data_IF_187345025356
#
_entry.id   IF_187345025356
#
_cell.length_a   1.000
_cell.length_b   1.000
_cell.length_c   1.000
_cell.angle_alpha   90.00
_cell.angle_beta   90.00
_cell.angle_gamma   90.00
#
_symmetry.space_group_name_H-M   'P 1'
#
loop_
_entity.id
_entity.type
_entity.pdbx_description
1 polymer ?
#
# COMPACT_ATOMS: atom_id res chain seq x y z
N UNK A 1 -18.90 26.39 45.59
CA UNK A 1 -19.67 25.85 44.21
C UNK A 1 -19.11 26.37 42.98
N UNK A 2 -18.15 25.48 42.71
CA UNK A 2 -17.43 25.43 41.28
C UNK A 2 -17.81 24.43 40.81
N UNK A 3 -18.52 24.47 39.42
CA UNK A 3 -19.26 23.83 38.16
C UNK A 3 -17.71 24.15 37.41
N UNK A 4 -17.19 22.06 37.28
CA UNK A 4 -15.74 22.34 36.15
C UNK A 4 -16.38 21.02 35.54
N UNK A 5 -16.96 21.25 34.60
CA UNK A 5 -17.22 20.62 33.66
C UNK A 5 -16.19 20.37 32.42
N UNK A 6 -15.69 19.57 32.44
CA UNK A 6 -14.45 19.00 31.90
C UNK A 6 -15.19 18.27 30.48
N UNK A 7 -15.60 18.61 29.16
CA UNK A 7 -15.81 18.14 28.07
C UNK A 7 -14.82 17.73 26.82
N UNK A 8 -14.29 16.39 27.74
CA UNK A 8 -13.16 15.68 26.39
C UNK A 8 -13.73 14.94 25.78
N UNK A 9 -13.39 14.88 24.24
CA UNK A 9 -14.61 14.21 23.07
C UNK A 9 -13.48 13.05 23.09
N UNK A 10 -13.23 11.93 23.82
CA UNK A 10 -12.62 11.35 24.10
C UNK A 10 -13.73 9.35 24.65
N UNK A 11 -14.40 8.43 23.67
CA UNK A 11 -14.52 7.63 23.97
C UNK A 11 -13.82 6.55 24.73
N UNK A 12 -13.90 6.76 25.51
CA UNK A 12 -12.89 5.62 26.93
C UNK A 12 -13.63 5.31 27.82
N UNK A 13 -14.06 4.23 27.75
CA UNK A 13 -14.68 3.52 28.97
C UNK A 13 -13.87 3.36 30.18
N UNK A 14 -14.22 4.21 31.13
CA UNK A 14 -13.90 4.17 32.31
C UNK A 14 -14.67 3.36 33.47
N UNK A 15 -13.72 2.19 33.96
CA UNK A 15 -14.03 1.70 35.16
C UNK A 15 -14.10 2.06 36.73
N UNK A 16 -14.98 2.19 37.40
CA UNK A 16 -15.01 2.92 38.74
C UNK A 16 -14.62 1.48 39.38
N UNK A 17 -13.58 1.83 39.97
CA UNK A 17 -13.36 0.65 40.99
C UNK A 17 -13.35 1.53 42.37
N UNK A 18 -14.28 1.81 42.96
CA UNK A 18 -14.39 2.71 44.22
C UNK A 18 -13.63 1.86 45.61
N UNK A 19 -12.66 1.45 45.90
CA UNK A 19 -12.22 0.70 47.78
C UNK A 19 -12.43 2.14 48.60
N UNK A 20 -13.43 1.50 49.19
CA UNK A 20 -13.78 1.95 50.50
C UNK A 20 -13.71 1.33 51.19
N UNK A 21 -12.03 2.00 52.38
CA UNK A 21 -11.56 1.96 53.30
C UNK A 21 -11.81 2.95 54.35
N UNK A 22 -12.44 3.95 54.57
CA UNK A 22 -12.60 4.63 55.85
C UNK A 22 -11.49 5.59 55.99
N UNK A 23 -10.29 5.26 55.57
CA UNK A 23 -9.81 6.76 55.70
C UNK A 23 -9.29 7.72 54.13
N UNK A 24 -9.78 8.52 54.60
CA UNK A 24 -9.89 9.90 53.53
C UNK A 24 -9.14 9.94 52.31
N UNK A 25 -9.39 9.28 51.52
CA UNK A 25 -8.86 9.14 50.29
C UNK A 25 -9.58 9.79 49.08
N UNK A 26 -8.26 10.70 48.23
CA UNK A 26 -8.96 11.71 47.73
C UNK A 26 -9.18 9.93 46.37
N UNK A 27 -10.43 10.50 45.39
CA UNK A 27 -11.02 10.32 44.22
C UNK A 27 -9.51 10.03 43.46
N UNK A 28 -8.72 8.79 43.27
CA UNK A 28 -8.12 8.45 41.99
C UNK A 28 -9.13 7.99 40.98
N UNK A 29 -8.40 9.14 40.13
CA UNK A 29 -9.03 8.74 38.87
C UNK A 29 -7.84 8.51 37.53
N UNK A 30 -8.17 6.58 37.73
CA UNK A 30 -6.84 6.29 36.71
C UNK A 30 -7.50 6.15 35.62
N UNK A 31 -7.10 7.32 34.41
CA UNK A 31 -7.34 7.10 32.83
C UNK A 31 -6.29 6.15 32.30
N UNK A 32 -7.04 5.15 31.56
CA UNK A 32 -6.13 4.35 30.41
C UNK A 32 -6.38 4.85 29.36
N UNK A 33 -5.10 4.79 28.39
CA UNK A 33 -5.61 4.97 26.89
C UNK A 33 -5.00 3.58 26.20
N UNK A 34 -5.80 3.30 25.64
CA UNK A 34 -5.55 2.00 24.64
C UNK A 34 -4.21 2.52 23.83
N UNK A 35 -3.23 1.60 23.51
CA UNK A 35 -2.60 2.05 22.56
C UNK A 35 -3.20 2.16 20.90
N UNK A 36 -2.96 2.70 20.19
CA UNK A 36 -3.85 3.19 19.03
C UNK A 36 -3.16 1.81 17.95
N UNK A 37 -4.38 0.79 17.20
CA UNK A 37 -3.56 -0.04 16.68
C UNK A 37 -3.29 0.99 14.98
N UNK A 38 -2.39 0.48 14.66
CA UNK A 38 -1.89 0.52 12.78
C UNK A 38 -1.48 -0.19 12.24
N UNK A 39 -1.69 -0.30 10.75
CA UNK A 39 -1.33 -0.87 9.96
C UNK A 39 -0.01 0.06 8.72
N UNK A 40 1.07 -0.71 9.00
CA UNK A 40 1.49 0.38 7.78
C UNK A 40 1.58 -0.73 6.48
N UNK A 41 1.33 -0.13 5.21
CA UNK A 41 1.88 -0.88 3.96
C UNK A 41 3.37 -0.18 3.63
N UNK A 42 4.55 -0.90 3.29
CA UNK A 42 5.58 -0.66 2.79
C UNK A 42 5.44 -1.36 1.45
N UNK A 43 5.97 -0.40 0.27
CA UNK A 43 6.50 -0.57 -1.10
C UNK A 43 7.00 -0.40 -1.51
N UNK A 44 7.98 -1.73 -2.13
CA UNK A 44 9.57 -1.07 -2.64
C UNK A 44 10.10 -2.28 -3.87
N UNK A 45 10.75 -1.41 -4.63
CA UNK A 45 10.91 -2.56 -5.99
C UNK A 45 11.61 -3.62 -5.36
N UNK A 46 11.90 -4.99 -6.32
CA UNK A 46 11.84 -5.97 -6.07
C UNK A 46 13.39 -5.88 -6.11
N UNK A 47 13.94 -6.35 -4.76
CA UNK A 47 15.21 -6.92 -4.75
C UNK A 47 16.59 -5.31 -3.99
N UNK A 48 15.65 -4.53 -3.90
CA UNK A 48 15.63 -3.30 -3.19
C UNK A 48 15.24 -2.52 -2.09
N UNK A 49 15.40 -2.07 -1.54
CA UNK A 49 15.10 -0.80 -0.40
C UNK A 49 14.30 0.20 -1.06
N UNK A 50 14.31 1.05 -2.40
CA UNK A 50 13.94 2.05 -2.91
C UNK A 50 12.44 1.71 -3.02
N UNK A 51 12.01 3.29 -2.47
CA UNK A 51 10.45 2.96 -2.06
C UNK A 51 9.79 3.73 -3.66
N UNK A 52 8.50 2.61 -3.59
CA UNK A 52 7.41 3.24 -4.44
C UNK A 52 6.39 3.73 -4.14
N UNK A 53 6.23 5.92 -4.50
CA UNK A 53 5.66 6.23 -4.02
C UNK A 53 4.53 6.32 -5.05
N UNK A 54 3.11 6.47 -5.03
CA UNK A 54 2.05 6.47 -5.87
C UNK A 54 1.24 4.98 -6.60
N UNK A 55 1.48 4.28 -5.66
CA UNK A 55 0.93 2.81 -5.65
C UNK A 55 0.10 2.76 -5.14
N UNK A 56 -1.39 2.38 -6.15
CA UNK A 56 -2.57 2.46 -5.12
C UNK A 56 -2.60 0.91 -4.58
N UNK A 57 -3.32 1.31 -3.34
CA UNK A 57 -3.98 -0.46 -3.01
C UNK A 57 -5.51 -0.02 -2.73
N UNK A 58 -5.92 -1.44 -2.35
CA UNK A 58 -7.23 -1.37 -1.65
C UNK A 58 -7.13 -2.33 -0.56
N UNK A 59 -7.97 -1.86 0.77
CA UNK A 59 -7.51 -2.13 1.78
C UNK A 59 -8.73 -2.65 2.27
N UNK A 60 -9.09 -3.77 2.50
CA UNK A 60 -10.83 -4.22 3.65
C UNK A 60 -10.14 -5.22 4.13
N UNK A 61 -11.93 -5.27 5.16
CA UNK A 61 -11.59 -6.45 6.15
C UNK A 61 -11.63 -7.71 5.79
N UNK A 62 -11.62 -8.68 6.50
CA UNK A 62 -12.15 -10.38 6.14
C UNK A 62 -13.50 -10.27 5.50
N UNK A 63 -14.62 -9.67 5.59
CA UNK A 63 -15.95 -9.65 5.75
C UNK A 63 -16.26 -9.02 4.14
N UNK A 64 -14.87 -8.39 3.54
CA UNK A 64 -15.38 -7.82 2.51
C UNK A 64 -15.21 -6.02 2.48
N UNK A 65 -15.57 -5.34 3.35
CA UNK A 65 -15.62 -4.35 4.38
C UNK A 65 -14.60 -3.66 3.90
N UNK A 66 -14.44 -2.14 2.94
CA UNK A 66 -13.35 -1.40 2.84
C UNK A 66 -13.58 -0.36 3.98
N UNK A 67 -12.20 -0.95 4.03
CA UNK A 67 -11.25 0.27 5.82
C UNK A 67 -10.96 1.60 5.09
N UNK A 68 -11.61 2.56 5.95
CA UNK A 68 -11.67 3.91 5.80
C UNK A 68 -12.59 4.67 4.67
N UNK A 69 -12.40 6.13 4.54
CA UNK A 69 -13.41 6.76 4.15
C UNK A 69 -13.69 6.85 2.30
N UNK A 70 -12.26 6.84 1.54
CA UNK A 70 -11.69 6.69 0.56
C UNK A 70 -12.25 5.51 -0.48
N UNK A 71 -13.49 4.53 -0.01
CA UNK A 71 -13.36 2.93 -0.74
C UNK A 71 -12.37 2.40 -0.39
N UNK A 72 -11.46 2.44 0.56
CA UNK A 72 -10.31 1.56 1.10
C UNK A 72 -9.67 1.69 0.00
N UNK A 73 -9.61 3.09 -0.99
CA UNK A 73 -8.12 3.01 -1.55
C UNK A 73 -7.32 3.94 -1.02
N UNK A 74 -6.41 3.35 -1.10
CA UNK A 74 -4.61 4.22 -0.59
C UNK A 74 -3.52 4.19 -1.22
N UNK A 75 -2.73 5.01 -1.29
CA UNK A 75 -1.68 5.46 -2.10
C UNK A 75 -0.25 5.88 -1.11
N UNK A 76 0.82 5.19 -1.82
CA UNK A 76 1.97 5.35 -1.36
C UNK A 76 2.40 6.79 -1.56
N UNK A 77 3.16 6.97 -0.14
CA UNK A 77 3.93 8.45 0.04
C UNK A 77 5.22 8.54 -0.71
N UNK A 78 5.93 9.28 -0.59
CA UNK A 78 7.08 9.71 -0.92
C UNK A 78 8.42 8.13 -0.03
N UNK A 79 7.70 8.23 1.31
CA UNK A 79 8.63 7.08 1.61
C UNK A 79 8.19 5.33 1.35
N UNK A 80 7.10 5.53 0.04
CA UNK A 80 6.41 4.10 -0.46
C UNK A 80 5.61 3.77 0.80
N UNK A 81 5.12 4.27 2.01
CA UNK A 81 4.37 4.07 2.71
C UNK A 81 2.79 4.23 3.07
N UNK A 82 1.73 3.82 3.16
CA UNK A 82 0.66 3.78 3.78
C UNK A 82 0.62 3.72 5.13
N UNK A 83 0.17 4.47 6.11
CA UNK A 83 -0.44 4.43 7.62
C UNK A 83 -1.69 4.71 7.70
N UNK A 84 -2.71 3.55 8.33
CA UNK A 84 -3.39 3.15 8.41
C UNK A 84 -4.36 2.93 10.21
N UNK A 85 -4.43 4.25 10.65
CA UNK A 85 -4.94 4.07 12.50
C UNK A 85 -6.34 3.62 12.24
N UNK A 86 -6.35 3.39 13.84
CA UNK A 86 -7.94 3.15 14.60
C UNK A 86 -8.21 2.06 14.09
N UNK A 87 -7.81 0.78 13.98
CA UNK A 87 -8.18 -0.41 13.08
C UNK A 87 -9.02 -1.20 14.40
N UNK A 88 -9.77 -1.46 14.79
CA UNK A 88 -10.44 -2.66 15.80
C UNK A 88 -9.27 -3.92 15.49
N UNK A 89 -8.96 -4.04 17.00
CA UNK A 89 -8.05 -5.25 17.67
C UNK A 89 -8.75 -6.60 16.81
N UNK A 90 -8.55 -7.63 16.91
CA UNK A 90 -8.74 -8.58 16.18
C UNK A 90 -9.28 -9.40 14.87
N UNK A 91 -9.63 -7.80 14.33
CA UNK A 91 -9.99 -7.59 13.09
C UNK A 91 -8.93 -8.34 11.69
N UNK A 92 -9.44 -8.97 10.66
CA UNK A 92 -7.98 -9.68 9.56
C UNK A 92 -8.04 -8.58 8.29
N UNK A 93 -7.12 -8.04 8.54
CA UNK A 93 -7.02 -6.65 7.60
C UNK A 93 -6.19 -7.33 5.67
N UNK A 94 -7.08 -7.30 4.66
CA UNK A 94 -6.51 -7.43 3.52
C UNK A 94 -5.97 -6.29 2.90
N UNK A 95 -4.62 -6.29 2.48
CA UNK A 95 -4.62 -5.39 1.16
C UNK A 95 -3.63 -5.52 0.12
N UNK A 96 -4.29 -4.90 -1.36
CA UNK A 96 -4.03 -5.84 -2.54
C UNK A 96 -3.78 -4.71 -3.33
N UNK A 97 -2.54 -4.90 -4.01
CA UNK A 97 -2.47 -3.74 -5.11
C UNK A 97 -3.63 -3.65 -5.94
N UNK A 98 -3.92 -2.34 -6.64
CA UNK A 98 -4.85 -1.98 -7.52
C UNK A 98 -4.22 -1.53 -9.04
N UNK A 99 -3.55 -0.63 -8.32
CA UNK A 99 -2.73 0.25 -9.50
C UNK A 99 -1.29 0.21 -9.10
N UNK A 100 -0.32 0.28 -9.99
CA UNK A 100 1.34 0.32 -10.38
C UNK A 100 1.80 1.60 -10.38
N UNK A 101 2.77 1.91 -10.92
CA UNK A 101 3.55 2.75 -12.06
C UNK A 101 4.17 2.21 -13.55
N UNK A 102 3.95 2.96 -14.10
CA UNK A 102 4.50 2.86 -15.63
C UNK A 102 5.84 2.52 -15.26
N UNK A 103 6.22 1.81 -16.23
CA UNK A 103 7.30 0.61 -16.01
C UNK A 103 7.41 -0.40 -14.93
N UNK A 104 6.52 -0.82 -13.95
CA UNK A 104 6.31 -1.46 -13.27
C UNK A 104 5.20 -2.80 -13.66
N UNK A 105 5.56 -4.09 -13.13
CA UNK A 105 4.91 -4.62 -13.07
C UNK A 105 3.93 -4.95 -12.02
N UNK A 106 2.43 -4.79 -12.46
CA UNK A 106 1.38 -5.10 -11.25
C UNK A 106 1.26 -6.27 -10.64
N UNK A 107 1.64 -6.73 -9.46
CA UNK A 107 1.39 -7.88 -8.70
C UNK A 107 0.13 -7.45 -7.84
N UNK A 108 -1.04 -8.36 -8.19
CA UNK A 108 -2.66 -8.48 -7.42
C UNK A 108 -2.22 -9.36 -6.03
N UNK A 109 -1.44 -9.79 -6.17
CA UNK A 109 -1.68 -10.90 -4.73
C UNK A 109 -2.18 -10.27 -3.47
N UNK A 110 -3.20 -10.75 -2.83
CA UNK A 110 -3.32 -9.98 -1.19
C UNK A 110 -2.39 -10.20 -0.56
N UNK A 111 -2.46 -9.31 0.64
CA UNK A 111 -1.70 -10.04 1.68
C UNK A 111 -2.62 -9.59 2.75
N UNK A 112 -2.66 -10.01 4.17
CA UNK A 112 -3.92 -10.65 4.69
C UNK A 112 -2.76 -10.68 6.47
N UNK A 113 -3.34 -9.39 7.14
CA UNK A 113 -2.87 -9.39 8.53
C UNK A 113 -4.04 -9.30 9.64
N UNK A 114 -3.95 -9.73 10.85
CA UNK A 114 -4.64 -10.35 12.04
C UNK A 114 -4.00 -8.68 12.97
N UNK A 115 -5.24 -8.10 13.55
CA UNK A 115 -4.65 -6.65 13.81
C UNK A 115 -5.00 -7.12 15.47
N UNK A 116 -3.52 -6.69 16.24
CA UNK A 116 -3.32 -7.37 17.65
C UNK A 116 -3.28 -5.40 17.97
N UNK A 117 -3.38 -5.68 19.34
CA UNK A 117 -3.58 -4.02 19.84
C UNK A 117 -1.99 -4.12 20.51
N UNK A 118 -1.99 -2.71 20.32
CA UNK A 118 -0.76 -2.11 20.73
C UNK A 118 0.48 -2.34 19.83
N UNK A 119 0.86 -2.75 19.23
CA UNK A 119 1.47 -3.33 17.76
C UNK A 119 0.96 -1.69 16.53
N UNK A 120 2.36 -1.50 16.32
CA UNK A 120 2.32 -1.30 14.65
C UNK A 120 2.62 -2.38 13.81
N UNK A 121 1.73 -2.88 12.90
CA UNK A 121 2.05 -3.94 11.95
C UNK A 121 2.57 -3.44 10.56
N UNK A 122 3.32 -4.31 9.83
CA UNK A 122 3.60 -4.14 8.64
C UNK A 122 3.39 -5.02 7.98
N UNK A 123 2.60 -4.95 6.62
CA UNK A 123 2.77 -5.53 5.34
C UNK A 123 3.35 -4.89 3.94
N UNK A 124 4.73 -5.63 3.79
CA UNK A 124 5.72 -5.42 2.52
C UNK A 124 5.27 -6.12 1.41
N UNK A 125 5.43 -5.30 -0.03
CA UNK A 125 4.47 -5.63 -1.29
C UNK A 125 6.28 -4.69 -1.92
N UNK A 126 6.63 -5.92 -2.67
CA UNK A 126 7.40 -5.73 -3.78
C UNK A 126 7.28 -5.52 -5.20
N UNK A 127 7.41 -4.42 -6.29
CA UNK A 127 7.09 -4.63 -8.01
C UNK A 127 8.27 -4.96 -8.53
N UNK A 128 8.43 -5.79 -9.52
CA UNK A 128 9.29 -5.85 -10.22
C UNK A 128 9.41 -4.71 -11.62
N UNK A 129 10.75 -4.15 -12.09
CA UNK A 129 10.96 -3.42 -12.76
C UNK A 129 10.08 -3.73 -14.28
N UNK A 130 9.34 -3.45 -15.09
CA UNK A 130 9.10 -4.28 -16.55
C UNK A 130 10.39 -4.63 -17.04
N UNK A 131 10.94 -5.41 -18.06
CA UNK A 131 11.99 -5.57 -18.77
C UNK A 131 11.71 -4.71 -20.21
N UNK A 132 12.60 -4.32 -20.76
CA UNK A 132 12.61 -3.11 -21.81
C UNK A 132 14.02 -3.84 -22.88
N UNK A 133 13.19 -3.80 -24.70
CA UNK A 133 14.45 -4.05 -25.69
C UNK A 133 14.13 -3.19 -26.32
N UNK A 134 15.81 -2.65 -26.13
CA UNK A 134 16.44 -1.23 -26.86
C UNK A 134 17.03 -2.27 -28.45
N UNK A 135 15.76 -1.63 -29.41
CA UNK A 135 16.64 -2.46 -30.98
C UNK A 135 17.07 -0.89 -31.45
N UNK A 136 18.36 -0.81 -31.86
CA UNK A 136 19.14 0.38 -32.39
C UNK A 136 19.27 -0.26 -34.29
N UNK A 137 19.01 0.37 -35.48
CA UNK A 137 19.25 0.27 -36.62
C UNK A 137 20.45 0.99 -36.84
N UNK A 138 21.39 0.46 -36.92
CA UNK A 138 22.71 1.63 -37.67
C UNK A 138 22.54 1.51 -39.04
N UNK A 139 23.00 2.49 -39.91
CA UNK A 139 24.38 1.77 -41.25
C UNK A 139 25.71 1.27 -40.95
N UNK A 140 25.58 0.03 -41.65
CA UNK A 140 27.03 -0.33 -41.12
C UNK A 140 28.30 0.46 -41.61
N UNK A 141 28.66 0.94 -42.62
CA UNK A 141 29.66 1.70 -43.17
C UNK A 141 29.83 3.18 -42.24
N UNK A 142 28.58 3.82 -42.00
CA UNK A 142 28.94 4.93 -41.42
C UNK A 142 28.54 4.70 -39.84
N UNK A 143 28.44 4.11 -39.14
CA UNK A 143 27.50 3.73 -38.06
C UNK A 143 25.86 5.12 -37.62
N UNK A 144 25.76 5.70 -38.64
CA UNK A 144 24.76 6.46 -38.44
C UNK A 144 22.92 5.20 -37.96
N UNK A 145 22.25 6.63 -37.74
CA UNK A 145 20.68 5.83 -37.04
C UNK A 145 20.15 5.52 -38.32
N UNK A 146 19.79 4.54 -38.89
CA UNK A 146 18.85 4.21 -40.19
C UNK A 146 17.41 4.82 -39.48
N UNK A 147 16.81 5.51 -39.58
CA UNK A 147 15.32 6.08 -39.79
C UNK A 147 13.75 5.13 -40.57
N UNK A 148 12.86 4.97 -40.62
CA UNK A 148 11.81 4.19 -41.26
C UNK A 148 12.02 2.60 -41.36
N UNK A 149 12.98 2.03 -40.72
CA UNK A 149 13.27 0.61 -40.34
C UNK A 149 12.02 0.24 -39.85
N UNK A 150 11.27 -0.99 -39.92
CA UNK A 150 10.43 -1.82 -39.32
C UNK A 150 11.00 -2.86 -38.98
N UNK A 151 10.42 -3.13 -37.48
CA UNK A 151 11.02 -4.52 -37.13
C UNK A 151 9.85 -5.69 -36.58
N UNK A 152 9.52 -6.80 -36.42
CA UNK A 152 8.89 -7.53 -36.00
C UNK A 152 9.56 -8.63 -34.71
N UNK A 153 9.30 -8.47 -33.78
CA UNK A 153 9.83 -8.78 -31.89
C UNK A 153 8.45 -10.06 -32.26
N UNK A 154 9.24 -11.26 -31.84
CA UNK A 154 7.99 -11.98 -31.09
C UNK A 154 8.86 -13.36 -30.04
N UNK A 155 8.27 -13.86 -29.52
CA UNK A 155 8.42 -14.39 -28.68
C UNK A 155 9.11 -15.64 -29.12
N UNK A 156 9.97 -16.91 -28.54
CA UNK A 156 10.61 -17.86 -29.50
C UNK A 156 9.23 -18.83 -29.90
N UNK A 157 8.40 -18.78 -28.96
CA UNK A 157 7.32 -19.68 -29.79
C UNK A 157 6.91 -18.93 -30.94
N UNK A 158 7.24 -18.17 -31.48
CA UNK A 158 6.10 -17.18 -32.65
C UNK A 158 5.16 -16.36 -32.48
N UNK A 159 4.87 -16.42 -31.19
CA UNK A 159 4.11 -15.39 -30.83
C UNK A 159 4.31 -14.25 -30.45
N UNK A 160 3.53 -13.12 -30.82
CA UNK A 160 3.96 -11.67 -31.36
C UNK A 160 3.92 -10.78 -29.47
N UNK A 161 5.34 -10.11 -29.50
CA UNK A 161 5.55 -9.66 -28.13
C UNK A 161 4.30 -8.45 -28.09
N UNK A 162 3.28 -8.39 -27.23
CA UNK A 162 2.21 -7.27 -26.82
C UNK A 162 2.83 -6.41 -26.14
N UNK A 163 2.22 -5.43 -25.36
CA UNK A 163 2.69 -4.43 -24.46
C UNK A 163 1.41 -3.81 -24.28
N UNK A 164 0.75 -3.95 -22.70
CA UNK A 164 -0.37 -3.73 -22.22
C UNK A 164 -0.54 -2.20 -22.47
N UNK A 165 0.42 -1.76 -22.81
CA UNK A 165 0.25 0.30 -23.07
C UNK A 165 0.30 0.73 -24.20
N UNK A 166 -0.04 0.25 -25.25
CA UNK A 166 -0.34 -0.10 -26.24
C UNK A 166 0.65 0.79 -27.47
N UNK A 167 2.14 0.90 -27.13
CA UNK A 167 3.29 1.63 -28.04
C UNK A 167 3.42 0.06 -29.33
N UNK A 168 2.86 -0.99 -29.49
CA UNK A 168 3.07 -2.05 -30.58
C UNK A 168 2.08 -2.08 -31.23
N UNK A 169 1.61 -2.21 -32.60
CA UNK A 169 0.80 -2.16 -33.82
C UNK A 169 0.70 -3.82 -33.46
N UNK A 170 -1.04 -3.97 -33.63
CA UNK A 170 -1.69 -5.31 -33.87
C UNK A 170 -0.56 -6.68 -34.00
N UNK A 171 0.52 -6.36 -34.26
CA UNK A 171 1.55 -7.41 -35.23
C UNK A 171 2.82 -7.60 -34.85
N UNK A 172 3.18 -6.97 -33.14
CA UNK A 172 4.10 -7.15 -32.91
C UNK A 172 5.21 -6.02 -33.89
N UNK A 173 4.70 -5.06 -34.62
CA UNK A 173 5.91 -3.79 -35.45
C UNK A 173 6.30 -2.96 -34.93
N UNK A 174 7.08 -2.59 -34.75
CA UNK A 174 7.83 -1.15 -34.54
C UNK A 174 7.85 -0.58 -35.25
N UNK A 175 8.45 0.88 -35.46
CA UNK A 175 8.32 1.56 -36.44
C UNK A 175 9.69 2.58 -35.78
#
# INVERSE_FOLDING_TARGET
IRDSSVTSGASGSGTNTGNNDGTGGGNDLTFENDPKTRLVIEKYVTGTTDPLKGVTFLVTESNGQVVGSSNGEYITDENGRIVIEGLEPGVTITAKEIKTLEGYVLDTTPKSIKIKVGEAQTLRFYNQKQGCIVVKKLDKQTGEPLAGVEFQITYSDGSYLDDDYGHLSSKGLYK
#
